data_IF_038961083714
#
_entry.id   IF_038961083714
#
_cell.length_a   1.000
_cell.length_b   1.000
_cell.length_c   1.000
_cell.angle_alpha   90.00
_cell.angle_beta   90.00
_cell.angle_gamma   90.00
#
_symmetry.space_group_name_H-M   'P 1'
#
loop_
_entity.id
_entity.type
_entity.pdbx_description
1 polymer ?
#
# COMPACT_ATOMS: atom_id res chain seq x y z
N UNK A 1 22.35 -20.82 -21.42
CA UNK A 1 21.25 -19.73 -21.81
C UNK A 1 19.97 -19.35 -21.19
N UNK A 2 19.95 -19.32 -19.64
CA UNK A 2 18.65 -19.68 -18.99
C UNK A 2 18.53 -18.47 -17.55
N UNK A 3 19.04 -17.07 -17.98
CA UNK A 3 19.71 -16.44 -16.96
C UNK A 3 18.99 -14.89 -17.67
N UNK A 4 17.45 -14.74 -18.09
CA UNK A 4 17.47 -13.21 -18.28
C UNK A 4 15.42 -13.35 -18.21
N UNK A 5 15.24 -13.65 -17.59
CA UNK A 5 13.72 -13.25 -17.05
C UNK A 5 12.98 -13.19 -15.37
N UNK A 6 14.09 -13.03 -14.52
CA UNK A 6 13.26 -12.68 -13.22
C UNK A 6 13.74 -11.14 -12.76
N UNK A 7 13.63 -10.89 -13.84
CA UNK A 7 13.77 -8.86 -13.15
C UNK A 7 12.56 -8.14 -13.33
N UNK A 8 11.87 -8.43 -14.45
CA UNK A 8 10.52 -7.66 -14.66
C UNK A 8 9.89 -7.61 -13.66
N UNK A 9 9.49 -8.68 -12.77
CA UNK A 9 8.11 -8.14 -12.23
C UNK A 9 8.39 -7.71 -10.93
N UNK A 10 9.64 -7.48 -10.03
CA UNK A 10 9.66 -6.87 -8.64
C UNK A 10 9.48 -5.58 -8.98
N UNK A 11 9.80 -4.93 -9.91
CA UNK A 11 9.42 -3.75 -10.09
C UNK A 11 7.68 -2.52 -10.42
N UNK A 12 6.73 -4.16 -11.28
CA UNK A 12 5.46 -4.07 -10.64
C UNK A 12 4.59 -3.26 -9.07
N UNK A 13 5.13 -4.46 -8.23
CA UNK A 13 4.69 -4.45 -7.07
C UNK A 13 5.38 -2.78 -6.14
N UNK A 14 6.25 -1.78 -6.52
CA UNK A 14 6.70 -1.16 -6.12
C UNK A 14 6.11 0.18 -6.65
N UNK A 15 5.86 0.05 -8.15
CA UNK A 15 4.42 0.80 -8.89
C UNK A 15 3.69 1.31 -8.48
N UNK A 16 3.09 -0.29 -7.82
CA UNK A 16 1.42 0.40 -7.16
C UNK A 16 0.96 1.24 -5.99
N UNK A 17 2.22 0.91 -5.14
CA UNK A 17 2.33 1.80 -4.38
C UNK A 17 2.75 3.32 -4.37
N UNK A 18 3.07 3.75 -5.66
CA UNK A 18 3.11 4.92 -6.16
C UNK A 18 1.93 5.25 -6.60
N UNK A 19 0.91 4.31 -6.60
CA UNK A 19 -0.40 4.65 -7.18
C UNK A 19 -0.87 4.76 -6.15
N UNK A 20 -1.17 4.54 -5.32
CA UNK A 20 -2.03 4.97 -4.19
C UNK A 20 -2.30 6.64 -3.89
N UNK A 21 -3.83 7.14 -3.54
CA UNK A 21 -3.70 8.15 -3.62
C UNK A 21 -3.06 8.55 -1.60
N UNK A 22 -2.70 9.08 -2.02
CA UNK A 22 -1.82 10.33 -0.70
C UNK A 22 -2.31 9.98 0.51
N UNK A 23 -3.69 10.07 0.24
CA UNK A 23 -4.78 9.94 1.44
C UNK A 23 -4.07 8.78 2.05
N UNK A 24 -4.14 7.04 1.68
CA UNK A 24 -3.78 6.11 2.05
C UNK A 24 -2.02 6.19 2.24
N UNK A 25 -1.35 6.56 2.48
CA UNK A 25 -0.41 7.17 2.58
C UNK A 25 -0.01 6.30 4.38
N UNK A 26 0.81 5.33 4.55
CA UNK A 26 1.17 4.58 5.89
C UNK A 26 1.56 5.49 6.78
N UNK A 27 1.48 6.86 7.14
CA UNK A 27 2.29 7.85 8.16
C UNK A 27 2.43 7.40 9.71
N UNK A 28 1.82 6.58 10.29
CA UNK A 28 1.89 6.57 11.44
C UNK A 28 2.94 5.53 11.49
N UNK A 29 3.38 4.85 10.92
CA UNK A 29 4.84 3.68 10.51
C UNK A 29 5.89 5.03 10.81
N UNK A 30 5.99 6.18 10.55
CA UNK A 30 6.96 6.94 10.35
C UNK A 30 7.04 7.64 11.34
N UNK A 31 8.36 7.96 12.33
CA UNK A 31 8.21 8.17 13.58
C UNK A 31 8.74 9.68 13.73
N UNK A 32 9.73 9.63 12.52
CA UNK A 32 9.41 11.13 12.32
C UNK A 32 8.59 11.95 11.77
N UNK A 33 7.58 11.79 11.34
CA UNK A 33 6.19 12.49 10.98
C UNK A 33 5.42 12.50 12.17
N UNK A 34 5.03 11.01 12.86
CA UNK A 34 4.59 11.40 14.28
C UNK A 34 4.93 12.10 15.34
N UNK A 35 6.59 12.26 15.02
CA UNK A 35 6.86 13.48 16.08
C UNK A 35 6.30 15.08 15.81
N UNK A 36 6.67 15.25 14.27
CA UNK A 36 6.28 16.26 13.69
C UNK A 36 4.49 16.63 14.03
N UNK A 37 3.90 15.91 14.05
CA UNK A 37 2.46 15.85 14.59
C UNK A 37 2.26 16.80 15.72
N UNK A 38 3.16 16.58 16.84
CA UNK A 38 3.20 16.62 17.95
C UNK A 38 1.75 16.56 18.54
N UNK A 39 1.41 15.19 18.55
CA UNK A 39 0.40 14.72 19.03
C UNK A 39 -0.15 14.37 20.66
N UNK A 40 -1.09 14.99 20.93
CA UNK A 40 -1.47 14.67 22.29
C UNK A 40 -1.43 13.38 22.39
N UNK A 41 -0.87 13.01 24.29
CA UNK A 41 -0.99 11.42 24.70
C UNK A 41 -2.08 10.48 24.27
N UNK A 42 -3.45 11.35 24.86
CA UNK A 42 -4.57 10.55 23.83
C UNK A 42 -4.31 9.72 22.66
N UNK A 43 -4.12 10.98 21.65
CA UNK A 43 -4.41 10.88 20.45
C UNK A 43 -3.27 10.08 19.93
N UNK A 44 -2.47 9.46 20.86
CA UNK A 44 -1.38 8.58 20.56
C UNK A 44 -1.38 7.29 20.52
N UNK A 45 -2.55 7.16 22.14
CA UNK A 45 -3.09 6.11 22.55
C UNK A 45 -4.08 5.30 21.35
N UNK A 46 -4.75 6.44 21.15
CA UNK A 46 -6.08 6.24 20.43
C UNK A 46 -5.50 5.21 19.01
N UNK A 47 -4.71 6.36 18.50
CA UNK A 47 -4.05 6.17 16.72
C UNK A 47 -3.14 4.40 16.89
N UNK A 48 -2.77 4.30 17.96
CA UNK A 48 -2.05 2.96 18.70
C UNK A 48 -3.30 1.91 18.22
N UNK A 49 -4.29 2.48 19.04
CA UNK A 49 -5.19 1.16 19.34
C UNK A 49 -5.62 0.59 17.76
N UNK A 50 -6.13 1.95 16.82
CA UNK A 50 -6.87 1.65 15.96
C UNK A 50 -5.62 0.93 14.91
N UNK A 51 -4.57 1.38 15.02
CA UNK A 51 -3.68 0.32 13.96
C UNK A 51 -3.39 -0.90 14.53
N UNK A 52 -3.26 -0.91 15.77
CA UNK A 52 -3.26 -2.37 16.37
C UNK A 52 -4.42 -3.37 15.73
N UNK A 53 -5.00 -2.87 15.76
CA UNK A 53 -7.20 -3.79 15.73
C UNK A 53 -6.82 -4.10 13.99
N UNK A 54 -6.21 -2.89 13.42
CA UNK A 54 -6.57 -3.26 12.04
C UNK A 54 -5.70 -4.41 11.49
N UNK A 55 -4.26 -4.19 12.07
CA UNK A 55 -3.23 -4.66 11.53
C UNK A 55 -3.17 -6.78 11.25
N UNK A 56 -3.97 -7.17 12.20
CA UNK A 56 -3.92 -8.62 11.37
C UNK A 56 -4.90 -8.57 10.05
N UNK A 57 -5.94 -7.87 10.19
CA UNK A 57 -6.68 -8.08 8.55
C UNK A 57 -5.90 -7.19 7.83
N UNK A 58 -5.14 -6.10 7.97
CA UNK A 58 -4.35 -5.39 6.71
C UNK A 58 -3.05 -6.89 6.38
N UNK A 59 -2.74 -7.68 6.94
CA UNK A 59 -1.94 -8.74 6.83
C UNK A 59 -2.48 -9.74 6.22
N UNK A 60 -3.55 -10.30 6.39
CA UNK A 60 -4.53 -10.97 5.99
C UNK A 60 -4.51 -10.79 4.15
N UNK A 61 -5.26 -9.32 4.17
CA UNK A 61 -5.78 -8.43 3.05
C UNK A 61 -4.35 -8.09 1.92
N UNK A 62 -3.42 -8.48 2.58
CA UNK A 62 -1.97 -8.37 1.53
C UNK A 62 -1.25 -9.45 1.40
N UNK A 63 -1.50 -10.37 2.50
CA UNK A 63 -1.03 -11.90 1.39
C UNK A 63 -1.94 -12.61 0.58
N UNK A 64 -3.09 -12.10 0.26
CA UNK A 64 -3.97 -12.95 -0.78
C UNK A 64 -4.05 -12.04 -1.90
N UNK A 65 -3.20 -10.63 -1.94
CA UNK A 65 -2.55 -9.98 -3.33
C UNK A 65 -1.29 -11.10 -3.34
N UNK A 66 -0.59 -11.05 -2.75
CA UNK A 66 0.36 -11.66 -2.98
C UNK A 66 0.26 -12.89 -3.72
N UNK A 67 -0.35 -14.05 -2.98
CA UNK A 67 -0.94 -15.08 -3.54
C UNK A 67 -1.82 -15.04 -5.07
N UNK A 68 -2.57 -14.01 -5.24
CA UNK A 68 -3.08 -14.11 -6.56
C UNK A 68 -2.38 -13.85 -7.34
N UNK A 69 -1.35 -11.97 -7.23
CA UNK A 69 -0.15 -12.19 -8.11
C UNK A 69 0.49 -12.91 -8.42
N UNK A 70 1.17 -13.84 -7.44
CA UNK A 70 2.13 -15.19 -7.39
C UNK A 70 0.99 -16.14 -8.61
N UNK A 71 -0.08 -16.40 -8.69
CA UNK A 71 -1.14 -17.21 -8.90
C UNK A 71 -1.24 -16.78 -10.27
N UNK A 72 -1.10 -15.47 -10.76
CA UNK A 72 -1.23 -15.10 -12.08
C UNK A 72 -0.34 -15.33 -12.96
N UNK A 73 1.35 -15.11 -12.00
CA UNK A 73 2.28 -15.24 -12.57
C UNK A 73 2.47 -16.73 -13.29
N UNK A 74 2.13 -17.95 -12.13
CA UNK A 74 2.01 -19.32 -12.67
C UNK A 74 1.40 -19.17 -14.02
N UNK A 75 0.03 -18.98 -14.42
CA UNK A 75 -0.85 -18.80 -15.22
C UNK A 75 -0.03 -18.56 -16.94
N UNK A 76 0.92 -17.44 -16.47
CA UNK A 76 1.49 -16.75 -17.44
C UNK A 76 2.35 -17.82 -18.03
N UNK A 77 3.30 -18.59 -16.88
CA UNK A 77 4.12 -19.12 -17.35
C UNK A 77 4.12 -20.50 -17.35
N UNK A 78 2.49 -21.20 -17.46
CA UNK A 78 2.28 -22.35 -17.99
C UNK A 78 2.37 -22.56 -19.01
N UNK A 79 3.11 -23.83 -19.64
CA UNK A 79 2.91 -24.12 -21.44
C UNK A 79 1.87 -25.53 -21.43
N UNK A 80 0.72 -25.87 -22.16
CA UNK A 80 0.33 -24.44 -23.15
C UNK A 80 -0.01 -23.40 -21.88
N UNK A 81 -0.75 -21.72 -22.31
CA UNK A 81 -1.27 -20.77 -21.71
C UNK A 81 -2.82 -21.44 -21.46
N UNK A 82 -3.37 -21.40 -20.70
CA UNK A 82 -5.09 -21.57 -20.39
C UNK A 82 -5.13 -20.50 -20.03
N UNK A 83 -6.10 -19.69 -21.27
CA UNK A 83 -6.43 -18.40 -21.37
C UNK A 83 -7.85 -18.45 -20.07
N UNK A 84 -8.46 -18.77 -19.89
CA UNK A 84 -9.91 -19.25 -18.85
C UNK A 84 -8.99 -19.15 -17.26
N UNK A 85 -8.09 -19.72 -17.03
CA UNK A 85 -7.54 -19.43 -16.16
C UNK A 85 -6.60 -18.50 -15.97
N UNK A 86 -6.26 -18.26 -16.55
CA UNK A 86 -5.17 -16.48 -16.72
C UNK A 86 -6.26 -15.62 -16.15
N UNK A 87 -7.40 -15.70 -16.91
CA UNK A 87 -8.46 -14.44 -17.01
C UNK A 87 -8.95 -14.99 -15.24
N UNK A 88 -9.18 -15.57 -14.73
CA UNK A 88 -9.81 -16.40 -13.39
C UNK A 88 -8.88 -15.93 -12.63
N UNK A 89 -7.81 -15.76 -12.67
CA UNK A 89 -6.34 -15.33 -11.94
C UNK A 89 -6.23 -13.91 -11.66
N UNK A 90 -6.57 -13.43 -13.19
CA UNK A 90 -6.48 -11.80 -13.17
C UNK A 90 -7.84 -11.22 -12.52
N UNK A 91 -8.98 -11.71 -12.39
CA UNK A 91 -9.95 -11.42 -11.86
C UNK A 91 -10.17 -11.30 -9.85
N UNK A 92 -9.21 -12.65 -9.60
CA UNK A 92 -9.08 -12.86 -8.33
C UNK A 92 -7.92 -11.79 -7.61
N UNK A 93 -6.89 -11.55 -8.47
CA UNK A 93 -5.80 -10.21 -8.13
C UNK A 93 -6.32 -8.99 -8.20
N UNK A 94 -7.68 -8.60 -8.70
CA UNK A 94 -8.54 -7.21 -9.38
C UNK A 94 -9.13 -7.16 -7.73
N UNK A 95 -9.51 -8.64 -7.51
CA UNK A 95 -10.98 -8.48 -6.01
C UNK A 95 -9.89 -8.58 -4.61
N UNK A 96 -8.79 -9.35 -4.78
CA UNK A 96 -7.85 -8.58 -3.50
C UNK A 96 -7.02 -7.23 -3.44
N UNK A 97 -6.84 -6.76 -4.44
CA UNK A 97 -6.37 -5.41 -4.39
C UNK A 97 -7.73 -4.24 -3.95
N UNK A 98 -8.56 -4.81 -4.57
CA UNK A 98 -9.98 -3.73 -4.19
C UNK A 98 -9.90 -4.06 -2.58
N UNK A 99 -10.01 -5.29 -1.90
CA UNK A 99 -10.67 -5.69 -0.81
C UNK A 99 -8.98 -4.76 0.10
N UNK A 100 -7.39 -4.70 -0.26
CA UNK A 100 -6.66 -4.23 -0.02
C UNK A 100 -7.13 -2.70 0.19
N UNK A 101 -6.91 -2.04 -0.47
CA UNK A 101 -7.42 -0.66 -0.51
C UNK A 101 -8.55 -0.35 0.16
N UNK A 102 -9.28 -0.57 0.24
CA UNK A 102 -10.69 -0.85 1.26
C UNK A 102 -10.21 -0.31 2.47
N UNK A 103 -9.11 -1.77 3.00
CA UNK A 103 -8.79 -2.07 4.52
C UNK A 103 -8.35 -0.60 4.77
N UNK A 104 -7.33 -0.15 3.71
CA UNK A 104 -6.36 0.71 3.84
C UNK A 104 -6.77 1.99 4.05
N UNK A 105 -8.16 2.18 3.12
CA UNK A 105 -9.02 3.56 3.28
C UNK A 105 -9.37 3.72 4.63
N UNK A 106 -10.00 3.03 5.05
CA UNK A 106 -11.29 2.43 6.53
C UNK A 106 -10.12 2.85 7.54
N UNK A 107 -8.99 2.04 7.33
CA UNK A 107 -8.18 2.60 8.97
C UNK A 107 -7.72 3.83 8.52
N UNK A 108 -7.14 4.75 6.75
CA UNK A 108 -6.80 5.51 7.26
C UNK A 108 -8.37 7.12 7.14
N UNK A 109 -9.20 6.52 7.19
CA UNK A 109 -10.68 7.66 7.50
C UNK A 109 -10.56 7.19 9.10
N UNK A 110 -10.65 6.66 9.98
CA UNK A 110 -10.45 6.41 11.21
C UNK A 110 -9.33 6.95 11.78
N UNK A 111 -8.12 6.87 11.23
CA UNK A 111 -6.65 7.97 11.80
C UNK A 111 -7.11 9.64 11.52
N UNK A 112 -7.89 9.96 10.17
CA UNK A 112 -7.77 11.12 10.33
C UNK A 112 -9.44 11.58 11.09
N UNK A 113 -10.16 10.93 11.24
CA UNK A 113 -10.98 11.66 12.46
C UNK A 113 -10.76 11.55 13.64
N UNK A 114 -8.69 11.09 14.09
CA UNK A 114 -8.28 11.48 15.16
C UNK A 114 -7.66 12.95 15.33
N UNK A 115 -6.75 12.88 13.96
CA UNK A 115 -6.31 14.44 14.10
C UNK A 115 -6.94 15.84 13.94
N UNK A 116 -6.52 16.77 14.22
CA UNK A 116 -6.96 17.87 14.60
C UNK A 116 -7.05 18.70 12.76
N UNK A 117 -7.48 19.49 12.52
CA UNK A 117 -7.37 20.18 10.92
C UNK A 117 -6.08 20.87 10.98
N UNK A 118 -5.47 20.70 11.77
CA UNK A 118 -4.29 22.06 11.93
C UNK A 118 -3.00 20.26 11.48
N UNK A 119 -3.14 19.76 12.31
CA UNK A 119 -2.20 18.27 12.17
C UNK A 119 -2.29 17.70 10.67
N UNK A 120 -3.91 17.79 10.39
CA UNK A 120 -4.26 16.95 8.81
C UNK A 120 -3.07 18.00 7.88
N UNK A 121 -3.30 19.37 7.71
CA UNK A 121 -2.65 20.06 7.09
C UNK A 121 -0.97 19.60 7.57
N UNK A 122 -0.20 19.83 8.15
CA UNK A 122 0.72 19.47 8.56
C UNK A 122 1.38 18.20 8.00
N UNK A 123 0.52 17.16 8.14
CA UNK A 123 0.76 15.75 7.37
C UNK A 123 0.83 15.84 5.68
N UNK A 124 -0.30 16.96 5.51
CA UNK A 124 -0.17 16.84 4.11
C UNK A 124 1.22 17.51 3.73
N UNK A 125 1.31 18.74 4.23
CA UNK A 125 2.63 19.16 3.93
C UNK A 125 4.47 17.75 3.93
N UNK A 126 4.24 17.13 5.51
CA UNK A 126 5.26 16.21 5.47
C UNK A 126 5.50 15.22 4.33
N UNK A 127 3.91 14.60 3.49
CA UNK A 127 3.88 13.81 2.89
C UNK A 127 4.95 14.11 1.56
N UNK A 128 5.88 12.75 1.51
CA UNK A 128 6.86 12.69 0.30
C UNK A 128 5.75 13.31 -1.13
N UNK A 129 5.97 14.26 -1.68
CA UNK A 129 5.88 14.78 -3.20
C UNK A 129 6.29 13.96 -4.00
N UNK A 130 5.47 12.96 -4.85
CA UNK A 130 5.32 12.44 -5.69
C UNK A 130 5.50 13.17 -7.02
N UNK A 131 6.33 14.47 -6.79
CA UNK A 131 6.81 15.15 -7.81
C UNK A 131 7.79 14.07 -8.48
N UNK A 132 7.31 13.87 -10.04
CA UNK A 132 8.22 13.61 -10.71
C UNK A 132 9.55 14.21 -11.52
N UNK A 133 9.63 15.09 -10.82
CA UNK A 133 10.58 15.62 -10.99
C UNK A 133 11.81 16.08 -9.58
N UNK A 134 11.79 15.36 -8.45
CA UNK A 134 12.41 15.15 -7.63
C UNK A 134 13.36 14.13 -7.78
N UNK A 135 13.17 13.37 -8.91
CA UNK A 135 14.18 12.11 -9.36
C UNK A 135 15.40 12.34 -10.03
N UNK A 136 15.04 13.78 -11.12
CA UNK A 136 16.24 14.66 -11.66
C UNK A 136 17.48 15.58 -10.77
N UNK A 137 17.53 15.47 -9.14
CA UNK A 137 18.48 15.82 -8.81
C UNK A 137 19.56 15.31 -8.83
N UNK A 138 20.53 15.39 -9.20
CA UNK A 138 21.89 14.61 -8.66
C UNK A 138 22.42 15.28 -7.94
N UNK A 139 22.85 14.89 -6.30
CA UNK A 139 23.70 15.27 -5.53
C UNK A 139 25.10 15.03 -5.95
#
# INVERSE_FOLDING_TARGET
MLLRSTIAFFVLSAALLAQMPQSLYPWWGNKLVVKQLDLAPAQVRDIRAAVTEAQPHLLEVRAKVLRAEQNLEDQFNADPVDQAKANQALEQLIAARIDLTHSLTELSLRLRVLLTIQQWHELQRLRPNNDPTDLQSPR
#
